data_IF_688963350286
#
_entry.id   IF_688963350286
#
_cell.length_a   1.000
_cell.length_b   1.000
_cell.length_c   1.000
_cell.angle_alpha   90.00
_cell.angle_beta   90.00
_cell.angle_gamma   90.00
#
_symmetry.space_group_name_H-M   'P 1'
#
loop_
_entity.id
_entity.type
_entity.pdbx_description
1 polymer ?
#
# COMPACT_ATOMS: atom_id res chain seq x y z
N UNK A 1 -8.11 12.05 34.50
CA UNK A 1 -7.14 12.70 34.18
C UNK A 1 -7.74 12.97 32.31
N UNK A 2 -8.31 13.97 31.44
CA UNK A 2 -7.98 13.81 30.58
C UNK A 2 -6.67 14.26 30.11
N UNK A 3 -6.44 13.61 29.29
CA UNK A 3 -4.89 13.99 28.26
C UNK A 3 -5.65 15.48 27.84
N UNK A 4 -4.92 16.19 28.06
CA UNK A 4 -5.03 17.44 27.33
C UNK A 4 -4.30 17.31 26.01
N UNK A 5 -4.83 17.15 25.03
CA UNK A 5 -4.27 16.87 24.13
C UNK A 5 -3.15 17.61 23.42
N UNK A 6 -1.99 17.99 23.17
CA UNK A 6 -1.37 18.69 23.26
C UNK A 6 -1.44 19.62 21.72
N UNK A 7 -1.80 20.85 21.85
CA UNK A 7 -1.73 21.49 20.46
C UNK A 7 -0.94 21.26 19.28
N UNK A 8 0.62 21.38 19.67
CA UNK A 8 1.39 20.97 18.43
C UNK A 8 1.66 19.79 18.18
N UNK A 9 0.91 18.57 18.66
CA UNK A 9 0.92 17.66 17.54
C UNK A 9 -0.50 17.33 17.13
N UNK A 10 -1.23 18.11 17.68
CA UNK A 10 -2.53 18.21 16.20
C UNK A 10 -2.31 19.18 15.35
N UNK A 11 -1.66 20.17 15.76
CA UNK A 11 -1.03 21.02 14.49
C UNK A 11 -0.31 20.27 13.18
N UNK A 12 0.78 19.51 13.97
CA UNK A 12 1.46 18.69 12.90
C UNK A 12 0.64 17.93 12.31
N UNK A 13 -0.23 17.28 12.97
CA UNK A 13 -1.11 16.17 12.29
C UNK A 13 -1.77 16.99 11.26
N UNK A 14 -2.30 17.63 11.76
CA UNK A 14 -3.19 18.83 10.59
C UNK A 14 -2.60 19.40 9.11
N UNK A 15 -1.59 20.24 9.86
CA UNK A 15 -1.03 20.52 8.27
C UNK A 15 -0.61 19.23 7.61
N UNK A 16 -0.19 17.78 8.15
CA UNK A 16 -0.08 17.22 7.72
C UNK A 16 -1.19 16.21 6.55
N UNK A 17 -2.22 16.44 7.12
CA UNK A 17 -3.01 15.97 6.46
C UNK A 17 -3.52 16.65 5.18
N UNK A 18 -3.94 18.32 5.75
CA UNK A 18 -3.82 18.80 4.50
C UNK A 18 -3.10 19.10 3.13
N UNK A 19 -2.10 18.42 3.02
CA UNK A 19 -1.21 18.20 2.74
C UNK A 19 -1.73 16.80 1.37
N UNK A 20 -1.73 15.88 2.39
CA UNK A 20 -2.42 14.80 1.95
C UNK A 20 -3.88 14.76 1.10
N UNK A 21 -4.83 15.80 1.90
CA UNK A 21 -6.06 15.94 1.05
C UNK A 21 -6.14 16.37 -0.01
N UNK A 22 -4.86 17.21 -0.15
CA UNK A 22 -5.08 18.15 -1.82
C UNK A 22 -4.51 17.04 -2.58
N UNK A 23 -3.72 15.93 -2.37
CA UNK A 23 -3.00 14.88 -3.21
C UNK A 23 -3.81 14.64 -3.75
N UNK A 24 -5.28 13.95 -2.53
CA UNK A 24 -6.34 12.81 -2.91
C UNK A 24 -7.62 13.96 -4.12
N UNK A 25 -7.62 15.44 -3.58
CA UNK A 25 -8.77 15.65 -4.35
C UNK A 25 -8.22 16.35 -6.01
N UNK A 26 -6.74 16.33 -6.46
CA UNK A 26 -6.26 16.58 -7.99
C UNK A 26 -6.41 15.68 -8.58
N UNK A 27 -6.51 14.10 -7.64
CA UNK A 27 -6.56 13.55 -8.79
C UNK A 27 -8.23 12.66 -8.74
N UNK A 28 -9.57 13.20 -8.80
CA UNK A 28 -10.62 13.02 -8.37
C UNK A 28 -10.90 13.05 -10.08
N UNK A 29 -10.60 14.01 -10.57
CA UNK A 29 -11.32 14.29 -12.18
C UNK A 29 -10.65 13.83 -12.98
N UNK A 30 -9.22 12.86 -13.04
CA UNK A 30 -8.40 11.88 -13.95
C UNK A 30 -8.96 10.86 -13.31
N UNK A 31 -9.52 10.46 -12.36
CA UNK A 31 -9.70 9.17 -12.26
C UNK A 31 -11.04 8.71 -12.57
N UNK A 32 -12.23 10.22 -12.80
CA UNK A 32 -13.49 9.61 -13.25
C UNK A 32 -13.14 9.30 -15.23
N UNK A 33 -12.53 9.99 -15.36
CA UNK A 33 -12.03 10.15 -17.01
C UNK A 33 -11.61 8.60 -17.39
N UNK A 34 -10.48 8.26 -16.65
CA UNK A 34 -9.76 6.91 -16.76
C UNK A 34 -9.28 6.90 -17.53
N UNK A 35 -8.83 7.78 -18.29
CA UNK A 35 -7.70 8.19 -19.62
C UNK A 35 -6.63 7.80 -19.21
N UNK A 36 -6.02 7.88 -17.95
CA UNK A 36 -4.49 7.71 -17.49
C UNK A 36 -4.37 6.94 -16.04
N UNK A 37 -4.23 5.60 -16.11
CA UNK A 37 -4.48 4.56 -14.98
C UNK A 37 -3.47 5.29 -13.60
N UNK A 38 -2.12 5.89 -14.32
CA UNK A 38 -1.66 6.49 -13.17
C UNK A 38 -2.22 7.81 -12.02
N UNK A 39 -3.65 8.42 -12.18
CA UNK A 39 -4.29 9.19 -11.91
C UNK A 39 -5.16 8.38 -10.32
N UNK A 40 -5.57 6.70 -10.79
CA UNK A 40 -6.17 5.65 -10.05
C UNK A 40 -4.82 5.32 -8.79
N UNK A 41 -4.06 4.76 -9.65
CA UNK A 41 -2.82 4.68 -8.69
C UNK A 41 -1.85 6.02 -7.16
N UNK A 42 -2.16 7.32 -8.00
CA UNK A 42 -1.97 7.94 -7.02
C UNK A 42 -2.90 8.60 -6.37
N UNK A 43 -4.58 8.55 -6.68
CA UNK A 43 -5.29 8.51 -5.48
C UNK A 43 -5.23 7.60 -4.55
N UNK A 44 -5.16 6.50 -5.03
CA UNK A 44 -5.23 5.33 -4.39
C UNK A 44 -4.00 5.44 -2.93
N UNK A 45 -2.77 5.51 -3.69
CA UNK A 45 -1.84 6.48 -2.62
C UNK A 45 -1.73 7.37 -1.57
N UNK A 46 -2.48 8.66 -2.13
CA UNK A 46 -2.92 9.82 -1.27
C UNK A 46 -4.22 9.27 -0.36
N UNK A 47 -4.85 8.28 -0.34
CA UNK A 47 -5.90 7.61 0.45
C UNK A 47 -5.25 6.80 1.32
N UNK A 48 -4.52 6.33 1.21
CA UNK A 48 -4.01 4.90 1.93
C UNK A 48 -2.66 5.94 2.84
N UNK A 49 -1.90 7.22 2.36
CA UNK A 49 -1.42 8.24 3.30
C UNK A 49 -2.39 8.96 4.37
N UNK A 50 -3.60 9.43 4.15
CA UNK A 50 -4.45 9.94 4.85
C UNK A 50 -5.16 8.87 5.83
N UNK A 51 -5.19 7.90 5.42
CA UNK A 51 -5.85 6.53 6.44
C UNK A 51 -4.16 6.46 7.34
N UNK A 52 -3.43 6.15 6.88
CA UNK A 52 -2.29 6.19 8.47
C UNK A 52 -1.88 7.11 8.85
N UNK A 53 -2.36 8.64 8.49
CA UNK A 53 -1.98 9.58 8.97
C UNK A 53 -3.04 9.73 9.90
N UNK A 54 -4.29 9.85 9.60
CA UNK A 54 -5.54 10.03 10.40
C UNK A 54 -5.25 8.53 11.80
N UNK A 55 -4.98 7.44 11.91
CA UNK A 55 -4.52 6.49 12.44
C UNK A 55 -3.61 7.08 13.87
N UNK A 56 -2.43 7.94 13.68
CA UNK A 56 -1.73 9.00 14.19
C UNK A 56 -2.22 9.70 15.20
N UNK A 57 -3.25 10.52 14.67
CA UNK A 57 -3.68 11.61 15.21
C UNK A 57 -4.67 11.51 15.66
N UNK A 58 -5.40 10.30 15.82
CA UNK A 58 -6.73 10.13 16.04
C UNK A 58 -7.61 10.57 17.11
N UNK A 59 -6.51 10.98 18.25
CA UNK A 59 -7.02 11.62 19.48
C UNK A 59 -7.49 13.10 19.09
N UNK A 60 -6.79 13.77 18.43
CA UNK A 60 -6.84 15.63 17.70
C UNK A 60 -7.81 15.59 17.23
N UNK A 61 -8.95 14.79 17.13
CA UNK A 61 -10.13 14.70 16.29
C UNK A 61 -11.65 14.42 17.21
N UNK A 62 -12.71 14.60 17.29
CA UNK A 62 -13.81 14.05 17.60
C UNK A 62 -14.04 12.44 17.22
N UNK A 63 -14.11 11.46 18.20
CA UNK A 63 -13.83 10.28 17.69
C UNK A 63 -14.71 9.73 17.01
N UNK A 64 -16.48 10.46 16.55
CA UNK A 64 -17.12 10.32 15.82
C UNK A 64 -17.29 10.62 14.08
N UNK A 65 -16.35 11.35 14.18
CA UNK A 65 -15.76 12.51 13.11
C UNK A 65 -14.70 11.40 12.79
N UNK A 66 -13.96 10.77 12.83
CA UNK A 66 -12.57 10.16 12.36
C UNK A 66 -13.24 8.73 12.01
N UNK A 67 -14.02 8.14 12.90
CA UNK A 67 -14.39 6.75 12.73
C UNK A 67 -15.49 6.75 10.97
N UNK A 68 -16.09 8.41 10.97
CA UNK A 68 -16.67 8.54 9.65
C UNK A 68 -15.48 8.35 8.49
N UNK A 69 -14.48 9.50 8.58
CA UNK A 69 -13.64 10.14 7.68
C UNK A 69 -12.88 8.20 7.60
N UNK A 70 -12.46 7.60 8.33
CA UNK A 70 -11.68 6.37 8.31
C UNK A 70 -12.33 5.18 7.54
N UNK A 71 -13.87 5.15 7.44
CA UNK A 71 -14.97 4.41 7.12
C UNK A 71 -14.78 4.71 5.56
N UNK A 72 -14.77 6.43 5.19
CA UNK A 72 -14.74 6.52 3.56
C UNK A 72 -13.63 6.38 3.26
N UNK A 73 -12.54 6.76 3.37
CA UNK A 73 -11.45 6.51 3.35
C UNK A 73 -10.87 5.34 2.97
N UNK A 74 -11.31 4.24 4.01
CA UNK A 74 -11.13 2.82 3.46
C UNK A 74 -12.14 2.28 2.19
N UNK A 75 -13.18 2.66 2.13
CA UNK A 75 -14.14 2.21 1.42
C UNK A 75 -13.24 3.09 -0.41
N UNK A 76 -12.75 4.18 -0.13
CA UNK A 76 -11.80 4.69 -1.34
C UNK A 76 -10.59 3.85 -1.81
N UNK A 77 -9.78 3.57 -0.45
CA UNK A 77 -8.68 2.61 -0.67
C UNK A 77 -9.43 1.47 -1.28
N UNK A 78 -10.19 0.98 -0.51
CA UNK A 78 -10.77 -0.59 -1.28
C UNK A 78 -10.33 -0.87 -2.62
N UNK A 79 -11.67 0.15 -3.09
CA UNK A 79 -12.22 0.23 -4.28
C UNK A 79 -10.92 0.19 -5.02
N UNK A 80 -10.54 1.62 -5.17
CA UNK A 80 -9.56 1.98 -6.07
C UNK A 80 -8.29 0.30 -6.15
N UNK A 81 -8.62 -0.08 -4.98
CA UNK A 81 -7.42 -1.03 -4.56
C UNK A 81 -7.57 -2.65 -5.67
N UNK A 82 -8.88 -2.88 -5.80
CA UNK A 82 -9.31 -3.49 -6.36
C UNK A 82 -9.38 -3.51 -7.85
N UNK A 83 -9.19 -1.99 -8.68
CA UNK A 83 -9.11 -1.70 -9.94
C UNK A 83 -7.32 -1.61 -9.86
N UNK A 84 -6.61 -1.02 -9.20
CA UNK A 84 -5.25 -1.26 -9.71
C UNK A 84 -4.57 -2.31 -9.76
N UNK A 85 -4.92 -3.05 -9.01
CA UNK A 85 -4.52 -5.13 -8.55
C UNK A 85 -4.69 -5.29 -10.67
N UNK A 86 -6.00 -4.99 -10.78
CA UNK A 86 -6.08 -5.70 -11.88
C UNK A 86 -5.53 -5.18 -12.85
N UNK A 87 -5.39 -3.72 -12.85
CA UNK A 87 -4.21 -3.32 -13.82
C UNK A 87 -2.88 -3.24 -14.29
N UNK A 88 -2.43 -3.35 -12.71
CA UNK A 88 -0.88 -4.25 -12.44
C UNK A 88 -1.06 -5.49 -13.34
N UNK A 89 -2.05 -6.56 -13.04
CA UNK A 89 -1.90 -7.98 -13.73
C UNK A 89 -2.23 -7.95 -15.37
N UNK A 90 -2.65 -6.91 -15.52
CA UNK A 90 -3.12 -6.62 -16.91
C UNK A 90 -1.50 -6.56 -17.80
N UNK A 91 -0.81 -5.42 -16.97
CA UNK A 91 0.44 -4.74 -17.30
C UNK A 91 1.42 -5.83 -17.22
N UNK A 92 1.55 -7.03 -16.22
CA UNK A 92 2.39 -7.78 -15.90
C UNK A 92 2.28 -8.97 -17.07
N UNK A 93 1.22 -8.99 -17.23
CA UNK A 93 0.69 -10.36 -18.42
C UNK A 93 1.16 -9.76 -19.76
N UNK A 94 0.63 -8.40 -20.40
CA UNK A 94 1.40 -7.88 -21.61
C UNK A 94 2.53 -7.82 -21.68
N UNK A 95 3.72 -7.10 -20.97
CA UNK A 95 4.95 -7.60 -20.85
C UNK A 95 5.03 -8.94 -20.71
N UNK A 96 4.66 -10.21 -20.28
CA UNK A 96 5.01 -11.16 -20.51
C UNK A 96 4.75 -11.95 -21.30
N UNK A 97 4.01 -11.34 -22.09
CA UNK A 97 3.25 -11.84 -23.76
C UNK A 97 4.27 -11.65 -24.71
N UNK A 98 5.06 -10.25 -24.37
CA UNK A 98 5.56 -9.29 -25.27
C UNK A 98 7.13 -10.44 -25.34
N UNK A 99 7.32 -10.32 -23.90
CA UNK A 99 8.56 -11.17 -23.83
C UNK A 99 8.83 -12.96 -24.13
N UNK A 100 8.10 -13.52 -24.81
CA UNK A 100 7.67 -14.92 -24.85
C UNK A 100 8.18 -15.27 -26.02
N UNK A 101 9.05 -16.01 -26.23
CA UNK A 101 9.38 -16.66 -27.54
C UNK A 101 8.49 -17.65 -28.09
N UNK A 102 8.00 -18.67 -27.62
CA UNK A 102 6.88 -19.97 -27.91
C UNK A 102 5.78 -19.27 -28.40
N UNK A 103 5.67 -19.62 -29.10
CA UNK A 103 4.06 -19.45 -29.56
C UNK A 103 2.72 -20.06 -28.97
N UNK A 104 2.91 -21.67 -28.61
CA UNK A 104 2.68 -22.68 -28.13
C UNK A 104 1.92 -22.01 -26.19
N UNK A 105 2.66 -21.09 -25.88
CA UNK A 105 1.89 -20.80 -24.52
C UNK A 105 1.37 -19.52 -24.62
N UNK A 106 1.23 -19.12 -25.78
CA UNK A 106 0.12 -17.51 -25.88
C UNK A 106 -1.13 -17.75 -25.80
N UNK A 107 -1.84 -18.56 -25.99
CA UNK A 107 -3.33 -19.16 -26.20
C UNK A 107 -3.99 -19.03 -24.30
N UNK A 108 -3.64 -19.59 -23.70
CA UNK A 108 -4.01 -19.80 -22.43
C UNK A 108 -3.19 -18.73 -21.98
N UNK A 109 -2.54 -17.35 -22.06
CA UNK A 109 -1.95 -16.37 -21.06
C UNK A 109 -3.11 -15.35 -21.67
N UNK A 110 -3.36 -15.30 -22.90
CA UNK A 110 -4.32 -14.62 -23.58
C UNK A 110 -5.33 -14.64 -23.27
N UNK A 111 -5.82 -15.66 -22.93
CA UNK A 111 -7.15 -15.95 -22.31
C UNK A 111 -7.51 -15.49 -20.66
N UNK A 112 -6.25 -15.31 -20.07
CA UNK A 112 -6.15 -15.10 -18.48
C UNK A 112 -6.41 -13.67 -18.46
N UNK A 113 -5.20 -12.99 -19.63
CA UNK A 113 -5.14 -11.30 -19.91
C UNK A 113 -6.80 -10.80 -20.63
N UNK A 114 -7.41 -11.70 -21.14
CA UNK A 114 -9.02 -11.06 -21.14
C UNK A 114 -9.68 -11.20 -20.41
N UNK A 115 -9.82 -12.39 -19.23
CA UNK A 115 -10.75 -12.54 -18.08
C UNK A 115 -10.16 -11.44 -17.12
N UNK A 116 -8.78 -11.12 -17.00
CA UNK A 116 -8.47 -9.61 -16.26
C UNK A 116 -9.19 -8.40 -16.51
N UNK A 117 -8.84 -8.17 -18.46
CA UNK A 117 -9.82 -7.13 -18.58
C UNK A 117 -11.02 -6.89 -17.82
N UNK A 118 -11.76 -8.58 -18.93
CA UNK A 118 -13.22 -8.19 -18.25
C UNK A 118 -13.51 -7.67 -16.66
N UNK A 119 -12.92 -8.35 -15.74
CA UNK A 119 -13.13 -7.77 -14.46
C UNK A 119 -12.75 -5.98 -14.18
N UNK A 120 -12.07 -5.70 -14.70
CA UNK A 120 -10.92 -4.69 -14.26
C UNK A 120 -12.20 -3.74 -15.50
N UNK A 121 -12.49 -3.77 -16.85
CA UNK A 121 -14.12 -3.08 -17.09
C UNK A 121 -15.18 -3.20 -15.94
N UNK A 122 -15.74 -4.30 -15.26
CA UNK A 122 -17.13 -4.60 -14.47
C UNK A 122 -16.05 -3.54 -13.28
N UNK A 123 -15.07 -3.86 -12.87
CA UNK A 123 -14.98 -2.57 -11.51
C UNK A 123 -14.70 -1.15 -11.94
N UNK A 124 -14.66 -0.43 -13.15
CA UNK A 124 -14.74 0.64 -13.49
C UNK A 124 -15.75 1.36 -12.86
N UNK A 125 -17.16 0.49 -13.09
CA UNK A 125 -17.98 1.30 -12.53
C UNK A 125 -18.77 1.33 -10.93
N UNK A 126 -17.65 0.05 -10.24
CA UNK A 126 -17.53 0.46 -8.92
C UNK A 126 -17.03 1.93 -8.42
N UNK A 127 -15.47 2.00 -9.04
CA UNK A 127 -14.98 3.34 -9.06
C UNK A 127 -15.91 4.14 -8.87
N UNK A 128 -16.72 4.24 -10.31
CA UNK A 128 -17.43 5.58 -10.21
C UNK A 128 -18.56 6.00 -9.17
N UNK A 129 -18.93 4.91 -8.91
CA UNK A 129 -20.11 4.42 -7.28
C UNK A 129 -19.09 5.09 -6.43
N UNK A 130 -18.57 5.25 -6.12
CA UNK A 130 -17.68 4.99 -4.70
C UNK A 130 -16.94 6.44 -5.36
N UNK A 131 -16.62 6.95 -6.06
CA UNK A 131 -16.59 8.93 -6.38
C UNK A 131 -17.67 9.32 -6.08
N UNK A 132 -18.39 9.25 -6.79
CA UNK A 132 -20.39 9.72 -6.70
C UNK A 132 -20.45 9.85 -5.63
N UNK A 133 -20.33 9.37 -4.56
CA UNK A 133 -20.66 8.76 -2.75
C UNK A 133 -19.63 9.32 -1.89
N UNK A 134 -18.57 9.71 -2.32
CA UNK A 134 -17.60 10.24 -2.06
C UNK A 134 -17.65 11.64 -1.76
N UNK A 135 -17.60 12.48 -3.53
CA UNK A 135 -18.73 14.21 -3.84
C UNK A 135 -20.14 14.46 -2.74
N UNK A 136 -20.75 13.26 -2.40
CA UNK A 136 -22.03 13.35 -1.65
C UNK A 136 -22.04 13.41 -0.49
N UNK A 137 -20.90 13.04 -0.23
CA UNK A 137 -21.11 12.82 1.66
C UNK A 137 -20.47 14.18 2.53
N UNK A 138 -20.02 14.93 1.41
CA UNK A 138 -19.30 16.02 2.35
C UNK A 138 -18.21 15.79 3.07
N UNK A 139 -17.76 14.83 2.97
CA UNK A 139 -16.22 13.75 4.27
C UNK A 139 -15.64 14.97 3.62
N UNK A 140 -14.86 15.23 1.99
CA UNK A 140 -13.92 16.06 1.92
C UNK A 140 -13.85 17.43 2.42
N UNK A 141 -14.76 17.93 2.64
CA UNK A 141 -15.60 19.28 2.81
C UNK A 141 -15.36 19.42 4.35
N UNK A 142 -15.77 18.03 4.98
CA UNK A 142 -15.72 18.34 6.85
C UNK A 142 -14.19 17.97 7.17
N UNK A 143 -13.42 17.19 6.61
CA UNK A 143 -11.93 17.10 6.97
C UNK A 143 -11.31 18.27 6.95
N UNK A 144 -12.03 19.16 5.24
CA UNK A 144 -10.81 20.12 4.73
C UNK A 144 -11.43 21.37 6.22
N UNK A 145 -12.46 21.42 6.64
CA UNK A 145 -12.86 22.45 7.70
C UNK A 145 -12.23 22.16 8.55
N UNK A 146 -12.36 20.99 9.12
CA UNK A 146 -11.58 20.79 10.48
C UNK A 146 -10.21 20.98 10.77
N UNK A 147 -9.92 20.38 9.37
CA UNK A 147 -7.89 20.88 9.87
C UNK A 147 -8.09 22.00 9.20
N UNK A 148 -7.96 23.06 8.78
CA UNK A 148 -8.29 24.38 8.57
C UNK A 148 -8.29 25.07 9.98
N UNK A 149 -9.71 24.75 10.42
CA UNK A 149 -9.43 25.48 11.81
C UNK A 149 -8.31 25.26 12.79
N UNK A 150 -8.17 23.92 12.92
CA UNK A 150 -6.89 23.34 13.57
C UNK A 150 -5.51 24.15 13.51
N UNK A 151 -5.42 24.78 12.21
CA UNK A 151 -4.40 25.20 11.58
C UNK A 151 -4.16 26.89 11.57
N UNK A 152 -5.81 27.31 11.45
CA UNK A 152 -5.87 28.56 11.99
C UNK A 152 -5.88 28.96 13.58
N UNK A 153 -6.38 28.22 14.34
CA UNK A 153 -6.00 28.49 15.95
C UNK A 153 -4.42 28.30 16.55
N UNK A 154 -3.57 27.05 15.61
CA UNK A 154 -2.21 26.80 16.05
C UNK A 154 -1.52 27.98 15.42
N UNK A 155 -1.69 29.35 14.62
CA UNK A 155 -1.29 29.97 14.20
C UNK A 155 -1.23 31.03 14.77
N UNK A 156 -2.41 31.72 15.52
CA UNK A 156 -3.09 32.75 16.29
C UNK A 156 -2.54 32.33 18.07
N UNK A 157 -2.22 31.14 18.47
CA UNK A 157 -1.69 30.78 19.27
C UNK A 157 -0.35 30.80 19.45
N UNK A 158 0.28 31.08 18.17
CA UNK A 158 1.89 31.20 17.70
C UNK A 158 2.26 29.87 18.30
N UNK A 159 1.81 28.63 18.25
CA UNK A 159 2.02 27.23 18.28
C UNK A 159 3.17 26.92 17.18
N UNK A 160 4.27 26.16 17.91
CA UNK A 160 5.18 25.45 17.79
C UNK A 160 5.33 23.86 17.68
N UNK A 161 5.73 23.45 15.88
CA UNK A 161 5.34 22.14 16.20
C UNK A 161 6.62 21.12 16.14
N UNK A 162 7.99 21.72 16.64
CA UNK A 162 9.03 21.05 17.24
C UNK A 162 9.05 21.45 18.66
N UNK A 163 8.31 20.93 19.16
CA UNK A 163 8.12 20.59 20.66
C UNK A 163 8.68 19.46 21.07
N UNK A 164 8.94 18.97 22.54
CA UNK A 164 9.93 17.95 22.71
C UNK A 164 8.93 16.94 22.67
N UNK A 165 7.18 17.29 22.99
CA UNK A 165 6.05 16.13 23.06
C UNK A 165 5.90 15.66 21.37
N UNK A 166 5.86 16.36 20.41
CA UNK A 166 5.86 16.09 19.31
C UNK A 166 6.91 14.71 19.15
N UNK A 167 8.37 15.06 19.11
CA UNK A 167 9.61 14.23 18.91
C UNK A 167 9.07 13.43 19.68
N UNK A 168 8.73 12.81 20.93
CA UNK A 168 8.49 12.01 21.82
C UNK A 168 7.44 10.80 21.17
N UNK A 169 6.11 11.94 20.48
CA UNK A 169 5.52 10.92 19.74
C UNK A 169 6.12 10.22 18.56
N UNK A 170 6.85 11.11 18.06
CA UNK A 170 7.48 10.54 16.59
C UNK A 170 8.41 9.56 16.93
N UNK A 171 9.23 9.01 17.76
CA UNK A 171 10.13 8.86 18.61
C UNK A 171 9.08 7.21 18.43
N UNK A 172 8.12 7.47 19.29
CA UNK A 172 7.17 6.41 20.21
C UNK A 172 6.38 5.47 18.84
N UNK A 173 6.19 6.22 17.64
CA UNK A 173 5.15 5.67 16.88
C UNK A 173 6.67 5.06 16.05
N UNK A 174 7.45 5.51 15.42
CA UNK A 174 8.23 5.00 14.50
C UNK A 174 8.47 3.47 14.96
N UNK A 175 9.25 3.88 16.61
CA UNK A 175 9.65 2.79 17.37
C UNK A 175 9.07 1.41 16.98
N UNK A 176 8.18 2.03 17.59
CA UNK A 176 6.34 1.02 17.66
C UNK A 176 6.17 0.17 16.34
N UNK A 177 6.17 1.00 15.27
CA UNK A 177 6.11 0.18 13.96
C UNK A 177 7.45 -0.22 13.28
N UNK A 178 8.98 -0.42 14.21
CA UNK A 178 10.21 -1.08 13.68
C UNK A 178 9.93 -1.95 14.22
N UNK A 179 9.16 -2.36 15.82
CA UNK A 179 9.10 -3.63 16.50
C UNK A 179 7.97 -4.44 15.73
N UNK A 180 7.17 -3.84 15.49
CA UNK A 180 5.82 -4.60 14.90
C UNK A 180 6.34 -5.32 13.23
N UNK A 181 7.48 -4.39 12.50
CA UNK A 181 8.04 -5.38 11.64
C UNK A 181 9.15 -6.56 11.99
N UNK A 182 10.12 -5.74 13.02
CA UNK A 182 10.73 -6.73 13.53
C UNK A 182 10.42 -8.31 13.76
N UNK A 183 9.47 -8.13 14.78
CA UNK A 183 8.18 -9.18 15.11
C UNK A 183 8.36 -10.30 14.06
N UNK A 184 8.46 -10.07 12.76
CA UNK A 184 8.31 -11.20 11.64
C UNK A 184 9.79 -11.37 11.28
N UNK A 185 11.05 -11.01 12.17
CA UNK A 185 11.93 -11.37 11.46
C UNK A 185 12.30 -12.94 11.50
N UNK A 186 11.95 -14.08 12.46
CA UNK A 186 12.05 -15.03 12.80
C UNK A 186 11.75 -15.90 11.75
N UNK A 187 10.60 -15.62 10.48
CA UNK A 187 10.16 -16.30 9.38
C UNK A 187 11.23 -15.65 8.17
N UNK A 188 12.08 -14.63 8.33
CA UNK A 188 12.66 -14.16 6.94
C UNK A 188 13.26 -14.94 6.08
N UNK A 189 13.84 -16.19 6.64
CA UNK A 189 14.85 -17.54 6.51
C UNK A 189 13.75 -18.64 6.16
N UNK A 190 12.52 -18.54 6.11
CA UNK A 190 11.46 -19.84 6.03
C UNK A 190 10.48 -19.09 4.63
N UNK A 191 10.74 -19.88 3.74
CA UNK A 191 10.35 -19.88 2.12
C UNK A 191 9.16 -19.82 2.17
N UNK A 192 8.34 -20.75 3.00
CA UNK A 192 7.05 -21.20 4.01
C UNK A 192 5.96 -20.49 4.05
N UNK A 193 6.82 -19.61 4.95
CA UNK A 193 5.42 -19.31 5.48
C UNK A 193 5.25 -17.83 4.93
N UNK A 194 4.46 -17.56 4.00
CA UNK A 194 3.77 -16.64 2.84
C UNK A 194 2.82 -15.86 3.91
N UNK A 195 2.43 -16.36 4.90
CA UNK A 195 1.48 -15.52 5.51
C UNK A 195 2.32 -14.45 6.38
N UNK A 196 3.01 -14.93 6.68
CA UNK A 196 4.34 -13.85 7.62
C UNK A 196 4.96 -12.85 7.23
N UNK A 197 5.82 -13.68 5.53
CA UNK A 197 6.01 -12.57 4.83
C UNK A 197 5.51 -11.57 3.96
N UNK A 198 4.29 -11.64 3.58
CA UNK A 198 3.17 -10.96 3.78
C UNK A 198 2.77 -9.73 4.80
N UNK A 199 2.52 -10.33 5.61
CA UNK A 199 2.38 -9.11 7.27
C UNK A 199 3.57 -8.95 7.84
N UNK A 200 4.46 -9.14 7.31
CA UNK A 200 5.80 -8.46 7.38
C UNK A 200 6.00 -6.99 6.33
N UNK A 201 5.14 -7.34 5.09
CA UNK A 201 5.32 -6.60 3.74
C UNK A 201 4.60 -5.68 4.40
N UNK A 202 3.00 -5.76 5.12
CA UNK A 202 2.55 -4.82 5.65
C UNK A 202 2.92 -4.02 6.79
N UNK A 203 3.78 -4.59 7.56
CA UNK A 203 4.65 -4.07 8.24
C UNK A 203 5.46 -2.75 8.13
N UNK A 204 6.02 -3.34 7.00
CA UNK A 204 6.88 -2.55 6.53
C UNK A 204 6.26 -1.25 5.82
N UNK A 205 5.38 -1.41 5.30
CA UNK A 205 4.34 -0.15 4.92
C UNK A 205 3.97 0.82 5.32
N UNK A 206 3.61 0.04 7.30
CA UNK A 206 2.99 0.91 7.93
C UNK A 206 3.97 1.41 8.48
N UNK A 207 5.22 1.33 8.86
CA UNK A 207 6.79 1.94 9.44
C UNK A 207 7.03 2.91 8.41
N UNK A 208 7.20 2.46 6.94
CA UNK A 208 7.42 3.84 5.99
C UNK A 208 6.27 4.78 6.01
N UNK A 209 5.33 4.83 6.21
CA UNK A 209 4.11 5.86 5.77
C UNK A 209 4.48 6.53 7.52
N UNK A 210 4.76 5.85 8.24
CA UNK A 210 5.02 6.70 9.78
C UNK A 210 6.12 7.40 9.60
N UNK A 211 7.09 6.80 9.03
CA UNK A 211 8.67 7.78 8.98
C UNK A 211 8.30 8.70 7.80
N UNK A 212 7.38 8.42 6.85
CA UNK A 212 7.04 9.87 5.92
C UNK A 212 5.99 10.71 6.83
N UNK A 213 5.46 10.61 7.31
CA UNK A 213 4.91 12.02 8.54
C UNK A 213 5.61 12.59 8.99
N UNK A 214 6.58 11.69 9.87
CA UNK A 214 7.40 12.75 10.85
C UNK A 214 8.99 12.70 9.96
N UNK A 215 8.99 12.54 8.69
CA UNK A 215 10.42 12.57 8.30
C UNK A 215 10.61 14.67 8.18
N UNK A 216 9.87 15.74 7.90
CA UNK A 216 10.02 16.97 8.44
C UNK A 216 10.40 17.13 9.50
N UNK A 217 10.23 16.54 10.46
CA UNK A 217 10.93 16.88 11.73
C UNK A 217 12.48 16.56 12.42
N UNK A 218 12.72 15.58 11.44
CA UNK A 218 14.27 15.22 11.36
C UNK A 218 14.89 16.04 9.95
N UNK A 219 14.78 17.00 9.12
CA UNK A 219 15.25 17.20 8.35
C UNK A 219 16.38 16.27 7.13
N UNK A 220 15.55 15.68 6.66
CA UNK A 220 15.81 14.35 5.93
C UNK A 220 17.27 13.25 6.92
N UNK A 221 17.40 13.44 8.00
CA UNK A 221 18.23 12.57 8.48
C UNK A 221 17.26 10.75 8.46
N UNK A 222 16.05 10.80 8.70
CA UNK A 222 15.54 9.59 8.17
C UNK A 222 14.89 9.11 6.86
N UNK A 223 15.81 9.85 6.06
CA UNK A 223 15.14 9.73 4.53
C UNK A 223 15.97 8.31 4.20
N UNK A 224 17.44 7.85 4.58
CA UNK A 224 18.23 6.52 4.51
C UNK A 224 17.31 5.85 5.04
N UNK A 225 16.69 5.62 6.25
CA UNK A 225 16.13 4.62 6.46
C UNK A 225 14.61 4.18 6.05
N UNK A 226 14.15 5.84 5.77
CA UNK A 226 13.30 5.10 4.72
C UNK A 226 12.94 4.66 3.51
N UNK A 227 14.37 4.94 2.79
CA UNK A 227 14.87 4.09 1.68
C UNK A 227 14.70 2.68 1.93
N UNK A 228 16.18 2.36 2.99
CA UNK A 228 15.71 0.82 3.72
C UNK A 228 14.44 0.25 3.38
N UNK A 229 13.79 0.57 4.28
CA UNK A 229 12.15 0.32 4.50
C UNK A 229 11.56 0.11 3.44
N UNK A 230 11.38 0.77 2.26
CA UNK A 230 11.07 0.73 1.48
C UNK A 230 11.10 0.19 0.24
N UNK A 231 12.77 -0.58 0.14
CA UNK A 231 13.62 -1.79 -0.70
C UNK A 231 12.88 -2.79 0.05
N UNK A 232 12.60 -2.66 1.09
CA UNK A 232 12.03 -4.25 2.39
C UNK A 232 10.46 -4.52 1.67
N UNK A 233 10.07 -3.02 1.55
CA UNK A 233 8.46 -3.26 1.28
C UNK A 233 8.46 -3.73 -0.35
N UNK A 234 9.22 -3.41 -1.02
CA UNK A 234 9.58 -3.69 -2.74
C UNK A 234 9.79 -5.29 -2.65
N UNK A 235 10.91 -5.79 -2.16
CA UNK A 235 10.83 -6.88 -1.97
C UNK A 235 10.04 -8.04 -1.91
N UNK A 236 9.35 -7.87 -0.86
CA UNK A 236 8.59 -8.47 -0.07
C UNK A 236 7.54 -8.30 -0.59
N UNK A 237 7.16 -7.18 -1.43
CA UNK A 237 5.50 -6.86 -2.71
C UNK A 237 6.04 -7.67 -3.85
N UNK A 238 7.62 -8.35 -4.30
CA UNK A 238 7.20 -8.79 -5.46
C UNK A 238 6.86 -9.90 -5.01
N UNK A 239 7.21 -10.67 -4.33
CA UNK A 239 7.74 -12.14 -3.25
C UNK A 239 6.14 -12.45 -3.28
N UNK A 240 5.13 -11.15 -2.76
CA UNK A 240 3.78 -12.01 -2.77
C UNK A 240 2.89 -11.70 -3.66
N UNK A 241 3.15 -10.73 -4.73
CA UNK A 241 2.63 -10.91 -5.86
C UNK A 241 2.78 -12.04 -7.13
N UNK A 242 4.00 -12.42 -6.39
CA UNK A 242 4.30 -13.82 -7.41
C UNK A 242 3.56 -15.11 -6.62
N UNK A 243 3.13 -15.03 -5.28
CA UNK A 243 2.65 -15.93 -4.34
C UNK A 243 0.81 -16.12 -5.11
N UNK A 244 0.61 -14.68 -5.31
CA UNK A 244 -0.97 -14.78 -5.60
C UNK A 244 -0.97 -15.04 -6.69
N UNK A 245 -0.25 -15.33 -7.60
CA UNK A 245 -0.34 -15.71 -9.20
C UNK A 245 -0.09 -17.29 -8.93
N UNK A 246 0.74 -17.65 -8.09
CA UNK A 246 1.25 -19.45 -7.77
C UNK A 246 -0.12 -20.21 -7.28
N UNK A 247 -0.74 -19.31 -6.46
CA UNK A 247 -2.10 -20.13 -5.83
C UNK A 247 -3.73 -19.30 -6.75
N UNK A 248 -3.61 -18.64 -7.56
CA UNK A 248 -4.89 -18.11 -8.48
C UNK A 248 -4.43 -18.88 -9.97
N UNK A 249 -3.51 -19.60 -10.44
CA UNK A 249 -3.41 -20.00 -11.88
C UNK A 249 -4.12 -21.28 -11.57
N UNK A 250 -4.00 -22.26 -10.67
CA UNK A 250 -4.31 -23.64 -10.64
C UNK A 250 -6.26 -23.08 -10.92
N UNK A 251 -6.55 -22.31 -9.54
CA UNK A 251 -8.16 -22.06 -9.64
C UNK A 251 -8.30 -21.76 -10.43
N UNK A 252 -7.83 -20.49 -11.45
CA UNK A 252 -8.15 -20.08 -12.70
C UNK A 252 -7.94 -20.97 -13.92
N UNK A 253 -7.76 -22.30 -13.73
CA UNK A 253 -7.80 -22.95 -14.97
C UNK A 253 -8.84 -24.30 -14.60
N UNK A 254 -9.21 -24.28 -13.53
CA UNK A 254 -10.34 -25.42 -13.08
C UNK A 254 -11.52 -24.20 -13.75
N UNK A 255 -11.32 -23.00 -13.14
CA UNK A 255 -12.70 -22.53 -13.69
C UNK A 255 -12.88 -22.61 -15.26
N UNK A 256 -11.72 -22.55 -15.75
CA UNK A 256 -11.80 -22.51 -17.05
C UNK A 256 -12.40 -23.59 -17.92
N UNK A 257 -11.54 -25.13 -16.88
CA UNK A 257 -12.46 -26.28 -17.46
C UNK A 257 -13.83 -26.46 -17.04
N UNK A 258 -14.40 -25.96 -16.30
CA UNK A 258 -15.75 -25.97 -15.86
C UNK A 258 -16.54 -25.13 -17.20
N UNK A 259 -15.94 -24.17 -17.12
CA UNK A 259 -16.38 -22.95 -18.43
C UNK A 259 -16.59 -23.72 -19.94
N UNK A 260 -15.47 -24.50 -20.22
CA UNK A 260 -15.47 -25.16 -21.43
C UNK A 260 -16.21 -26.31 -21.60
N UNK A 261 -16.11 -26.85 -20.11
CA UNK A 261 -17.72 -27.83 -20.39
C UNK A 261 -18.81 -27.65 -20.71
N UNK A 262 -19.09 -26.59 -19.69
CA UNK A 262 -20.42 -25.88 -19.93
C UNK A 262 -21.04 -25.43 -21.21
N UNK A 263 -19.53 -25.12 -22.06
CA UNK A 263 -20.23 -24.28 -23.14
C UNK A 263 -19.81 -25.90 -24.37
N UNK A 264 -19.01 -26.51 -24.18
CA UNK A 264 -18.64 -27.20 -25.57
C UNK A 264 -18.81 -28.81 -25.49
N UNK A 265 -19.58 -29.04 -24.04
CA UNK A 265 -20.06 -30.47 -23.49
C UNK A 265 -18.61 -31.16 -23.59
N UNK A 266 -17.50 -30.34 -23.33
CA UNK A 266 -16.25 -31.57 -23.07
C UNK A 266 -14.76 -30.67 -22.73
N UNK A 267 -13.44 -30.81 -22.30
CA UNK A 267 -12.64 -29.95 -22.22
C UNK A 267 -11.79 -30.42 -23.31
N UNK A 268 -11.83 -30.44 -24.42
CA UNK A 268 -10.67 -30.39 -25.21
C UNK A 268 -9.93 -29.28 -25.84
N UNK A 269 -10.83 -28.31 -26.04
CA UNK A 269 -9.97 -26.88 -25.76
C UNK A 269 -9.44 -26.45 -24.96
N UNK A 270 -9.47 -26.75 -23.75
CA UNK A 270 -8.83 -26.52 -22.30
C UNK A 270 -7.09 -27.09 -22.59
N UNK A 271 -6.54 -27.71 -23.51
CA UNK A 271 -5.54 -28.17 -23.61
C UNK A 271 -4.75 -27.25 -24.12
N UNK A 272 -5.30 -26.18 -25.32
CA UNK A 272 -4.55 -25.45 -25.80
C UNK A 272 -4.22 -23.83 -24.55
N UNK A 273 -5.22 -23.85 -23.70
CA UNK A 273 -4.56 -23.39 -23.24
C UNK A 273 -3.68 -23.30 -21.44
N UNK A 274 -4.00 -24.67 -21.28
CA UNK A 274 -3.23 -25.40 -20.10
C UNK A 274 -1.65 -25.14 -20.31
N UNK A 275 -1.15 -25.62 -21.86
CA UNK A 275 0.65 -25.06 -21.94
C UNK A 275 0.50 -23.84 -21.21
N UNK A 276 -0.15 -22.71 -21.21
CA UNK A 276 0.54 -21.54 -21.62
C UNK A 276 0.20 -21.23 -19.55
N UNK A 277 -0.55 -21.61 -18.98
CA UNK A 277 -0.77 -21.23 -17.90
C UNK A 277 -0.30 -21.81 -16.84
N UNK A 278 0.24 -23.29 -17.15
CA UNK A 278 1.43 -23.90 -16.18
C UNK A 278 2.72 -23.57 -16.65
N UNK A 279 2.96 -23.15 -17.84
CA UNK A 279 4.16 -22.35 -18.38
C UNK A 279 4.46 -21.09 -17.28
N UNK A 280 3.33 -20.16 -17.35
CA UNK A 280 3.54 -18.77 -16.29
C UNK A 280 3.36 -19.64 -14.86
N UNK A 281 3.14 -20.66 -14.59
CA UNK A 281 3.08 -20.63 -12.94
C UNK A 281 4.41 -21.00 -12.64
N UNK A 282 5.02 -21.58 -13.76
CA UNK A 282 6.40 -22.10 -13.33
C UNK A 282 7.35 -21.28 -13.19
N UNK A 283 7.09 -19.98 -14.30
CA UNK A 283 7.87 -18.64 -14.43
C UNK A 283 7.71 -17.96 -13.44
N UNK A 284 6.42 -17.70 -12.63
CA UNK A 284 6.22 -17.15 -11.39
C UNK A 284 6.85 -17.62 -10.39
N UNK A 285 6.67 -19.54 -10.14
CA UNK A 285 7.44 -20.00 -8.98
C UNK A 285 9.07 -19.77 -9.04
N UNK A 286 9.52 -19.88 -9.92
CA UNK A 286 11.01 -19.45 -10.37
C UNK A 286 11.83 -17.88 -9.82
N UNK A 287 11.12 -16.61 -10.38
CA UNK A 287 11.21 -15.30 -10.01
C UNK A 287 10.53 -15.26 -8.16
N UNK A 288 9.76 -15.93 -7.66
CA UNK A 288 9.24 -15.94 -6.58
C UNK A 288 10.87 -16.22 -5.63
N UNK A 289 10.93 -17.50 -5.94
CA UNK A 289 12.07 -18.04 -5.39
C UNK A 289 13.28 -17.66 -5.61
N UNK A 290 14.13 -16.69 -6.52
CA UNK A 290 15.00 -16.32 -7.01
C UNK A 290 14.63 -14.56 -5.82
N UNK A 291 13.25 -13.72 -5.76
CA UNK A 291 13.22 -12.40 -5.04
C UNK A 291 13.18 -13.07 -3.74
N UNK A 292 13.29 -14.17 -3.23
CA UNK A 292 12.62 -14.54 -2.02
C UNK A 292 14.58 -14.39 -1.68
N UNK A 293 15.41 -15.54 -2.53
CA UNK A 293 16.87 -15.23 -1.83
C UNK A 293 17.57 -13.90 -1.93
N UNK A 294 17.17 -12.97 -2.95
CA UNK A 294 17.50 -11.44 -3.00
C UNK A 294 17.22 -10.71 -1.45
N UNK A 295 16.10 -11.50 -1.39
CA UNK A 295 15.44 -10.68 0.48
C UNK A 295 15.98 -11.41 1.37
N UNK A 296 16.19 -12.55 1.50
CA UNK A 296 16.80 -13.07 2.26
C UNK A 296 18.62 -12.53 2.41
N UNK A 297 19.47 -11.89 1.54
CA UNK A 297 20.92 -11.29 0.95
C UNK A 297 20.50 -10.19 2.07
N UNK A 298 19.72 -9.44 1.19
CA UNK A 298 19.58 -8.07 1.61
C UNK A 298 19.69 -8.24 3.34
N UNK A 299 18.32 -8.81 3.82
CA UNK A 299 17.90 -8.72 4.88
C UNK A 299 19.42 -9.29 5.79
N UNK A 300 20.16 -9.60 5.47
CA UNK A 300 21.33 -10.12 6.12
C UNK A 300 22.54 -8.77 5.99
N UNK A 301 22.70 -8.22 4.71
CA UNK A 301 23.09 -7.03 4.43
C UNK A 301 22.85 -6.08 5.59
N UNK A 302 21.28 -5.66 5.92
CA UNK A 302 21.15 -5.13 6.86
C UNK A 302 21.21 -4.94 8.40
N UNK A 303 20.98 -6.53 8.62
CA UNK A 303 21.46 -6.77 10.03
C UNK A 303 23.39 -6.19 10.74
N UNK A 304 23.92 -6.53 9.29
CA UNK A 304 25.36 -6.33 9.78
C UNK A 304 25.35 -4.43 9.44
N UNK A 305 25.18 -4.05 8.58
CA UNK A 305 24.96 -2.57 8.89
C UNK A 305 24.70 -2.13 9.65
N UNK A 306 23.78 -3.03 10.96
CA UNK A 306 23.12 -2.24 12.37
C UNK A 306 22.48 -1.24 12.07
N UNK A 307 21.70 -1.27 10.63
CA UNK A 307 20.25 -0.12 10.34
C UNK A 307 19.41 0.01 11.31
N UNK A 308 18.91 -0.84 11.80
CA UNK A 308 17.82 -0.43 12.84
C UNK A 308 18.57 -0.36 13.99
N UNK A 309 19.75 -0.29 14.39
CA UNK A 309 20.45 0.51 15.85
C UNK A 309 20.18 1.68 14.97
N UNK A 310 21.14 1.95 13.76
CA UNK A 310 21.25 3.35 14.14
C UNK A 310 19.89 4.38 13.65
N UNK A 311 18.47 3.95 13.66
CA UNK A 311 17.61 4.62 13.34
C UNK A 311 17.53 4.93 14.62
N UNK A 312 17.39 3.93 15.18
CA UNK A 312 17.28 4.31 16.91
C UNK A 312 17.97 5.10 17.69
N UNK A 313 19.53 5.37 17.50
CA UNK A 313 20.04 6.26 17.59
C UNK A 313 19.48 7.54 17.20
N UNK A 314 19.36 7.62 15.84
CA UNK A 314 18.38 9.33 15.42
C UNK A 314 17.50 9.58 15.88
N UNK A 315 16.36 8.46 16.76
CA UNK A 315 15.28 9.01 17.14
C UNK A 315 15.29 9.37 18.59
N UNK A 316 16.45 8.71 19.48
CA UNK A 316 17.03 9.12 20.48
C UNK A 316 17.45 10.84 20.95
N UNK A 317 18.33 10.77 19.89
CA UNK A 317 19.67 11.93 20.09
C UNK A 317 18.49 12.78 19.63
N UNK A 318 17.32 13.43 18.95
CA UNK A 318 16.87 14.63 18.65
C UNK A 318 15.15 14.24 19.81
N UNK A 319 15.58 13.20 20.84
CA UNK A 319 14.55 13.41 21.89
C UNK A 319 15.14 14.02 23.16
N UNK A 320 16.24 14.04 23.07
CA UNK A 320 17.68 14.56 24.21
C UNK A 320 17.68 16.00 24.15
N UNK A 321 17.90 16.47 23.29
CA UNK A 321 18.30 18.25 22.22
C UNK A 321 17.57 19.12 22.53
N UNK A 322 15.98 18.61 23.43
CA UNK A 322 14.91 19.61 23.46
C UNK A 322 13.93 19.02 24.25
#
# INVERSE_FOLDING_TARGET
MKNELDESYCLFGAQTLLKRLRDLIQEIDGVRQAEDIEHLHRMRVASRRIRSTLALFEECFPQKMVKTWRKQMRRVTRTLGDARDADVQIDFLETFLDSLEEARYRAGIKRLLLRIRQQREGLQRKVITVMDRLEASDVLENIEETLRQIRIHGRLNQVDVHTSLVYQQACLAISLKLDEMLAYEPYVRQPERVEELHAMRIAAKRLRYTIEVFEPLYHEELKSSRQVVREVQTILGDIHDYDVWVEYLPQFLEEERVRTLEYFGHTRPLNLLKAGILYLQQECQQRRDQRYKEFVEFWEELQHQAVWENLGQILHARRQDK
#
